data_IF_091441405060
#
_entry.id   IF_091441405060
#
_cell.length_a   1.000
_cell.length_b   1.000
_cell.length_c   1.000
_cell.angle_alpha   90.00
_cell.angle_beta   90.00
_cell.angle_gamma   90.00
#
_symmetry.space_group_name_H-M   'P 1'
#
loop_
_entity.id
_entity.type
_entity.pdbx_description
1 polymer ?
#
# COMPACT_ATOMS: atom_id res chain seq x y z
N UNK A 1 15.76 -16.08 4.38
CA UNK A 1 14.03 -15.39 4.94
C UNK A 1 12.94 -15.18 3.98
N UNK A 2 12.05 -15.24 4.54
CA UNK A 2 10.54 -16.03 3.58
C UNK A 2 10.17 -14.62 2.74
N UNK A 3 9.56 -14.90 1.15
CA UNK A 3 9.26 -13.64 0.54
C UNK A 3 8.42 -12.77 0.69
N UNK A 4 7.75 -12.62 2.01
CA UNK A 4 7.03 -12.06 2.64
C UNK A 4 7.48 -11.19 3.84
N UNK A 5 8.88 -11.59 4.05
CA UNK A 5 9.42 -10.80 5.48
C UNK A 5 10.25 -9.92 4.46
N UNK A 6 10.78 -10.24 3.15
CA UNK A 6 11.41 -9.27 2.34
C UNK A 6 10.80 -8.12 1.66
N UNK A 7 9.81 -8.42 1.56
CA UNK A 7 8.37 -7.29 1.31
C UNK A 7 8.43 -6.28 1.97
N UNK A 8 8.00 -6.90 3.33
CA UNK A 8 7.92 -5.96 4.37
C UNK A 8 9.53 -5.25 5.06
N UNK A 9 10.84 -5.64 4.91
CA UNK A 9 11.55 -4.93 4.48
C UNK A 9 11.72 -3.97 3.57
N UNK A 10 11.68 -4.01 2.78
CA UNK A 10 11.29 -3.07 1.21
C UNK A 10 10.55 -2.14 1.91
N UNK A 11 9.10 -2.73 2.11
CA UNK A 11 7.93 -1.47 2.23
C UNK A 11 9.00 -0.50 3.21
N UNK A 12 9.36 -0.97 4.28
CA UNK A 12 10.05 -0.29 5.27
C UNK A 12 11.29 0.81 5.11
N UNK A 13 11.90 0.29 4.25
CA UNK A 13 13.03 0.83 3.53
C UNK A 13 12.85 2.26 2.55
N UNK A 14 11.46 1.79 2.21
CA UNK A 14 11.09 2.64 0.92
C UNK A 14 10.81 3.91 1.75
N UNK A 15 9.85 3.87 2.64
CA UNK A 15 9.06 4.90 3.88
C UNK A 15 10.27 5.31 4.10
N UNK A 16 11.47 4.65 5.14
CA UNK A 16 12.51 5.56 5.42
C UNK A 16 13.56 6.42 4.47
N UNK A 17 13.53 5.67 3.59
CA UNK A 17 14.68 6.64 1.89
C UNK A 17 13.89 7.71 1.90
N UNK A 18 12.56 7.65 1.32
CA UNK A 18 11.58 8.58 0.91
C UNK A 18 11.76 9.75 2.15
N UNK A 19 11.40 9.68 3.10
CA UNK A 19 11.36 10.85 4.47
C UNK A 19 12.92 11.05 4.74
N UNK A 20 13.58 10.18 4.80
CA UNK A 20 15.32 11.53 4.86
C UNK A 20 15.67 11.93 3.59
N UNK A 21 15.03 11.72 2.47
CA UNK A 21 15.70 12.25 0.85
C UNK A 21 14.35 13.12 0.34
N UNK A 22 13.37 12.69 0.47
CA UNK A 22 12.44 13.93 0.00
C UNK A 22 12.26 15.35 0.31
N UNK A 23 11.88 16.41 -0.87
CA UNK A 23 12.16 18.26 0.07
C UNK A 23 11.27 18.03 1.06
N UNK A 24 11.40 19.39 1.52
CA UNK A 24 10.79 19.59 2.47
C UNK A 24 9.11 20.12 2.66
N UNK A 25 8.58 19.17 3.66
CA UNK A 25 7.18 18.91 3.60
C UNK A 25 6.51 17.94 2.27
N UNK A 26 7.44 17.04 2.00
CA UNK A 26 6.82 15.98 1.54
C UNK A 26 7.23 14.44 1.84
N UNK A 27 7.53 14.72 3.71
CA UNK A 27 7.76 13.34 3.86
C UNK A 27 6.24 12.72 3.52
N UNK A 28 6.05 11.64 3.95
CA UNK A 28 4.78 10.55 3.74
C UNK A 28 3.79 10.70 4.74
N UNK A 29 4.07 10.97 6.08
CA UNK A 29 3.24 12.05 6.66
C UNK A 29 2.32 13.02 6.39
N UNK A 30 2.94 14.18 6.05
CA UNK A 30 2.94 15.60 5.41
C UNK A 30 1.72 15.71 4.01
N UNK A 31 2.74 14.70 3.18
CA UNK A 31 1.62 14.29 1.92
C UNK A 31 0.38 13.31 2.25
N UNK A 32 0.01 12.47 3.08
CA UNK A 32 -1.04 11.86 3.76
C UNK A 32 -2.36 12.81 4.55
N UNK A 33 -1.26 14.22 5.36
CA UNK A 33 -2.28 14.87 5.88
C UNK A 33 -2.82 15.84 4.65
N UNK A 34 -2.39 16.43 3.90
CA UNK A 34 -2.58 17.32 2.61
C UNK A 34 -3.52 16.70 2.02
N UNK A 35 -3.59 15.04 1.49
CA UNK A 35 -4.47 13.89 1.00
C UNK A 35 -5.80 14.14 1.91
N UNK A 36 -6.30 14.02 3.16
CA UNK A 36 -7.49 13.58 4.07
C UNK A 36 -7.98 15.21 4.17
N UNK A 37 -6.49 16.38 4.22
CA UNK A 37 -7.70 17.84 3.88
C UNK A 37 -8.14 18.70 2.58
N UNK A 38 -7.66 17.33 1.15
CA UNK A 38 -8.08 17.98 0.03
C UNK A 38 -9.44 16.82 -0.08
N UNK A 39 -9.22 15.28 0.26
CA UNK A 39 -9.85 14.20 -0.23
C UNK A 39 -10.44 13.49 1.52
N UNK A 40 -10.88 13.73 2.06
CA UNK A 40 -11.31 12.93 3.42
C UNK A 40 -11.25 12.02 3.41
N UNK A 41 -12.69 11.76 3.18
CA UNK A 41 -13.13 10.47 2.49
C UNK A 41 -12.05 9.27 1.54
N UNK A 42 -11.79 9.93 0.80
CA UNK A 42 -11.18 8.88 -0.49
C UNK A 42 -9.57 8.55 0.10
N UNK A 43 -8.63 9.75 0.77
CA UNK A 43 -7.57 9.39 1.59
C UNK A 43 -7.28 8.54 2.49
N UNK A 44 -8.95 8.99 3.57
CA UNK A 44 -9.07 7.79 4.88
C UNK A 44 -9.36 6.49 4.31
N UNK A 45 -10.15 6.39 3.53
CA UNK A 45 -10.65 5.20 2.92
C UNK A 45 -9.04 4.30 2.68
N UNK A 46 -8.38 4.97 1.59
CA UNK A 46 -7.29 4.16 0.94
C UNK A 46 -6.14 3.98 1.94
N UNK A 47 -6.01 4.52 3.34
CA UNK A 47 -5.21 4.26 4.35
C UNK A 47 -5.84 2.69 5.32
N UNK A 48 -7.30 2.92 5.11
CA UNK A 48 -7.71 2.40 6.01
C UNK A 48 -7.78 0.49 5.08
N UNK A 49 -8.17 0.94 3.76
CA UNK A 49 -8.14 0.02 3.13
C UNK A 49 -6.86 -0.76 3.18
N UNK A 50 -5.96 -0.13 3.07
CA UNK A 50 -4.46 -0.76 2.64
C UNK A 50 -3.99 -1.47 4.31
N UNK A 51 -4.12 -0.65 5.32
CA UNK A 51 -4.16 -1.52 6.84
C UNK A 51 -5.10 -2.66 7.25
N UNK A 52 -6.30 -2.11 6.88
CA UNK A 52 -7.02 -3.74 6.78
C UNK A 52 -6.69 -5.01 5.86
N UNK A 53 -5.78 -4.53 4.62
CA UNK A 53 -5.36 -5.53 4.30
C UNK A 53 -4.10 -6.08 4.64
N UNK A 54 -3.35 -5.21 5.01
CA UNK A 54 -1.94 -5.43 5.46
C UNK A 54 -2.31 -6.28 6.98
N UNK A 55 -3.40 -6.20 7.90
CA UNK A 55 -3.78 -6.75 8.73
C UNK A 55 -4.41 -7.88 8.53
N UNK A 56 -4.73 -8.61 7.73
CA UNK A 56 -5.61 -9.26 7.12
C UNK A 56 -6.84 -9.86 7.37
N UNK A 57 -7.25 -8.24 7.62
CA UNK A 57 -8.67 -8.22 8.04
C UNK A 57 -10.04 -8.18 7.27
N UNK A 58 -9.85 -7.85 5.81
CA UNK A 58 -10.76 -7.75 4.44
C UNK A 58 -10.39 -9.48 4.30
N UNK A 59 -11.65 -9.59 4.14
CA UNK A 59 -12.42 -10.77 3.43
C UNK A 59 -12.10 -10.78 1.90
N UNK A 60 -11.49 -12.03 1.14
CA UNK A 60 -10.48 -12.09 0.04
C UNK A 60 -11.35 -11.24 -1.05
N UNK A 61 -12.95 -11.54 -1.34
CA UNK A 61 -14.04 -11.37 -2.21
C UNK A 61 -13.83 -9.36 -2.06
N UNK A 62 -13.83 -8.51 -1.18
CA UNK A 62 -13.72 -7.33 -0.88
C UNK A 62 -12.61 -6.49 -0.72
N UNK A 63 -11.17 -7.19 -0.70
CA UNK A 63 -9.77 -6.81 -0.46
C UNK A 63 -9.45 -6.48 -1.60
N UNK A 64 -9.17 -5.63 -2.18
CA UNK A 64 -8.85 -4.72 -3.36
C UNK A 64 -7.29 -5.22 -4.10
N UNK A 65 -6.43 -5.32 -2.66
CA UNK A 65 -5.03 -5.76 -3.40
C UNK A 65 -5.27 -7.55 -3.51
N UNK A 66 -5.73 -8.33 -3.22
CA UNK A 66 -5.77 -9.42 -3.39
C UNK A 66 -6.07 -10.03 -4.57
N UNK A 67 -7.40 -8.82 -5.08
CA UNK A 67 -8.28 -8.92 -5.93
C UNK A 67 -7.54 -8.86 -7.18
N UNK A 68 -6.69 -7.19 -7.42
CA UNK A 68 -5.64 -7.25 -8.07
C UNK A 68 -4.52 -8.41 -8.17
N UNK A 69 -4.17 -8.81 -7.08
CA UNK A 69 -2.76 -9.55 -7.21
C UNK A 69 -3.26 -11.30 -7.68
N UNK A 70 -4.05 -11.22 -7.71
CA UNK A 70 -4.95 -12.45 -8.02
C UNK A 70 -5.14 -12.24 -9.74
N UNK A 71 -5.74 -11.36 -10.15
CA UNK A 71 -5.83 -10.95 -11.72
C UNK A 71 -4.73 -11.12 -12.51
N UNK A 72 -3.57 -10.45 -11.76
CA UNK A 72 -1.92 -10.39 -12.51
C UNK A 72 -1.10 -11.56 -12.90
N UNK A 73 -1.98 -12.44 -11.30
CA UNK A 73 -0.92 -14.09 -11.10
C UNK A 73 -1.68 -14.82 -12.59
N UNK A 74 -2.87 -14.48 -12.74
CA UNK A 74 -3.93 -14.95 -14.24
C UNK A 74 -3.47 -14.44 -15.22
N UNK A 75 -3.59 -14.05 -15.66
CA UNK A 75 -3.09 -12.78 -16.72
C UNK A 75 -1.65 -13.39 -16.99
N UNK A 76 -0.54 -13.52 -16.09
CA UNK A 76 0.58 -14.59 -16.53
C UNK A 76 0.61 -16.04 -16.76
N UNK A 77 -0.21 -16.18 -16.37
CA UNK A 77 -0.54 -17.83 -16.56
C UNK A 77 -1.33 -18.28 -18.03
N UNK A 78 -2.14 -16.89 -18.74
CA UNK A 78 -2.52 -17.13 -20.16
C UNK A 78 -1.96 -17.15 -20.92
N UNK A 79 -0.71 -16.14 -20.62
CA UNK A 79 0.80 -15.73 -21.18
C UNK A 79 1.72 -16.57 -21.78
N UNK A 80 1.84 -17.86 -21.21
CA UNK A 80 2.30 -18.61 -20.56
C UNK A 80 1.92 -20.46 -22.01
#
# INVERSE_FOLDING_TARGET
MRPGCRAWVALGAYVAAWDMFCPQGEQLTDAARRGVVAHPVLTTGAIAVTALHLANRLHRRVDPFYLVGTFVASARFIKR
#
